data_IF_463053256737
#
_entry.id   IF_463053256737
#
_cell.length_a   1.000
_cell.length_b   1.000
_cell.length_c   1.000
_cell.angle_alpha   90.00
_cell.angle_beta   90.00
_cell.angle_gamma   90.00
#
_symmetry.space_group_name_H-M   'P 1'
#
loop_
_entity.id
_entity.type
_entity.pdbx_description
1 polymer ?
#
# COMPACT_ATOMS: atom_id res chain seq x y z
N UNK A 1 13.00 16.71 49.52
CA UNK A 1 11.84 16.12 49.40
C UNK A 1 12.30 15.61 47.44
N UNK A 2 12.22 15.04 47.47
CA UNK A 2 12.93 14.81 45.62
C UNK A 2 12.01 14.73 44.98
N UNK A 3 12.69 15.10 43.69
CA UNK A 3 11.52 15.16 42.76
C UNK A 3 12.28 14.83 41.16
N UNK A 4 12.68 13.73 41.16
CA UNK A 4 13.13 12.70 40.17
C UNK A 4 12.28 12.87 38.84
N UNK A 5 12.11 13.73 37.97
CA UNK A 5 11.33 14.25 36.77
C UNK A 5 11.33 12.42 36.19
N UNK A 6 11.33 11.65 36.29
CA UNK A 6 11.37 10.58 35.28
C UNK A 6 9.78 10.48 34.34
N UNK A 7 9.90 11.92 33.38
CA UNK A 7 9.26 11.53 32.85
C UNK A 7 9.26 10.70 31.36
N UNK A 8 9.35 9.16 31.64
CA UNK A 8 8.54 8.22 30.84
C UNK A 8 7.79 8.15 30.37
N UNK A 9 7.29 8.68 29.39
CA UNK A 9 5.86 9.30 28.67
C UNK A 9 6.18 8.96 27.00
N UNK A 10 6.38 8.05 26.59
CA UNK A 10 6.11 8.01 25.10
C UNK A 10 7.26 8.48 24.13
N UNK A 11 8.13 7.53 24.15
CA UNK A 11 8.78 7.17 22.88
C UNK A 11 7.60 6.67 21.85
N UNK A 12 7.30 7.26 21.01
CA UNK A 12 6.11 6.91 19.87
C UNK A 12 6.48 5.52 19.96
N UNK A 13 6.16 4.32 19.93
CA UNK A 13 6.11 2.96 19.23
C UNK A 13 6.98 3.36 17.58
N UNK A 14 8.55 3.45 18.10
CA UNK A 14 8.90 3.13 17.13
C UNK A 14 8.29 2.40 15.20
N UNK A 15 7.94 3.25 14.91
CA UNK A 15 6.59 2.59 13.30
C UNK A 15 8.11 1.69 13.44
N UNK A 16 7.39 0.26 12.87
CA UNK A 16 8.32 -0.71 12.52
C UNK A 16 8.66 -0.77 11.10
N UNK A 17 9.96 -0.59 11.33
CA UNK A 17 10.94 0.70 10.09
C UNK A 17 10.22 0.36 8.77
N UNK A 18 9.64 1.56 8.30
CA UNK A 18 9.30 1.37 7.03
C UNK A 18 9.98 0.26 6.08
N UNK A 19 9.84 -0.89 6.00
CA UNK A 19 10.22 -1.88 5.35
C UNK A 19 9.30 -1.36 3.84
N UNK A 20 10.53 -0.43 2.67
CA UNK A 20 10.04 0.31 1.35
C UNK A 20 9.65 -1.25 0.54
N UNK A 21 8.46 -1.16 0.42
CA UNK A 21 7.69 -2.18 0.12
C UNK A 21 8.14 -2.88 -1.58
N UNK A 22 7.67 -3.68 -1.81
CA UNK A 22 8.44 -4.71 -2.91
C UNK A 22 7.97 -3.54 -3.95
N UNK A 23 8.91 -3.30 -4.81
CA UNK A 23 8.95 -2.56 -6.27
C UNK A 23 8.04 -3.12 -7.06
N UNK A 24 7.22 -3.30 -7.51
CA UNK A 24 6.89 -3.90 -8.75
C UNK A 24 7.03 -3.18 -9.83
N UNK A 25 7.44 -2.92 -11.37
CA UNK A 25 6.94 -3.17 -12.67
C UNK A 25 6.46 -2.65 -12.95
N UNK A 26 5.48 -1.56 -13.67
CA UNK A 26 4.20 -2.06 -14.11
C UNK A 26 4.09 -3.01 -15.34
N UNK A 27 4.58 -3.65 -15.99
CA UNK A 27 4.74 -4.53 -16.56
C UNK A 27 4.43 -6.11 -16.07
N UNK A 28 4.91 -6.02 -14.50
CA UNK A 28 4.76 -6.86 -13.44
C UNK A 28 3.38 -7.18 -13.15
N UNK A 29 2.84 -6.03 -12.60
CA UNK A 29 1.55 -5.78 -11.94
C UNK A 29 0.43 -6.22 -12.97
N UNK A 30 0.85 -5.22 -14.83
CA UNK A 30 -0.01 -5.98 -16.04
C UNK A 30 0.07 -7.40 -15.93
N UNK A 31 1.21 -7.86 -15.83
CA UNK A 31 0.63 -9.61 -16.15
C UNK A 31 -0.10 -10.38 -15.10
N UNK A 32 0.14 -9.86 -13.34
CA UNK A 32 -0.18 -10.40 -12.39
C UNK A 32 -1.80 -10.30 -12.72
N UNK A 33 -2.42 -9.13 -13.07
CA UNK A 33 -3.46 -8.73 -13.01
C UNK A 33 -4.18 -9.00 -14.33
N UNK A 34 -3.58 -9.99 -15.12
CA UNK A 34 -3.96 -9.74 -16.84
C UNK A 34 -4.69 -8.51 -17.38
N UNK A 35 -3.98 -8.25 -17.44
CA UNK A 35 -3.84 -7.00 -18.14
C UNK A 35 -5.22 -5.68 -17.60
N UNK A 36 -5.21 -5.39 -15.94
CA UNK A 36 -6.16 -5.52 -15.21
C UNK A 36 -7.95 -5.26 -15.91
N UNK A 37 -8.19 -6.75 -16.22
CA UNK A 37 -9.05 -7.66 -16.58
C UNK A 37 -10.45 -7.07 -15.61
N UNK A 38 -11.28 -6.50 -15.90
CA UNK A 38 -12.44 -6.82 -15.53
C UNK A 38 -13.01 -8.19 -14.31
N UNK A 39 -12.17 -9.44 -14.89
CA UNK A 39 -12.52 -10.51 -14.17
C UNK A 39 -11.38 -10.62 -12.55
N UNK A 40 -10.93 -9.80 -12.74
CA UNK A 40 -9.68 -9.85 -11.55
C UNK A 40 -10.44 -8.06 -10.51
N UNK A 41 -11.33 -7.62 -11.08
CA UNK A 41 -11.59 -6.49 -10.81
C UNK A 41 -12.43 -6.74 -8.97
N UNK A 42 -11.93 -6.34 -7.94
CA UNK A 42 -12.17 -6.74 -6.54
C UNK A 42 -13.35 -5.43 -6.26
N UNK A 43 -12.97 -4.20 -6.66
CA UNK A 43 -13.72 -3.01 -6.18
C UNK A 43 -13.19 -2.03 -6.80
N UNK A 44 -14.05 -0.62 -6.30
CA UNK A 44 -13.99 0.87 -6.57
C UNK A 44 -14.05 2.03 -5.83
N UNK A 45 -13.48 2.73 -5.30
CA UNK A 45 -13.69 3.28 -4.33
C UNK A 45 -13.15 5.01 -4.79
N UNK A 46 -13.67 5.60 -4.08
CA UNK A 46 -13.08 7.52 -4.19
C UNK A 46 -11.49 7.38 -5.17
N UNK A 47 -10.37 6.69 -4.45
CA UNK A 47 -8.99 6.94 -5.18
C UNK A 47 -9.16 6.33 -6.06
N UNK A 48 -9.71 5.00 -6.68
CA UNK A 48 -9.90 4.31 -8.06
C UNK A 48 -10.30 2.97 -7.87
N UNK A 49 -9.44 1.97 -8.86
CA UNK A 49 -9.92 0.71 -8.77
C UNK A 49 -8.86 -0.02 -8.21
N UNK A 50 -9.43 -1.11 -7.64
CA UNK A 50 -8.88 -2.17 -7.00
C UNK A 50 -8.65 -3.96 -8.18
N UNK A 51 -7.66 -4.65 -8.32
CA UNK A 51 -7.77 -5.60 -8.91
C UNK A 51 -6.92 -6.92 -8.34
N UNK A 52 -7.64 -7.90 -8.39
CA UNK A 52 -6.41 -8.96 -7.74
C UNK A 52 -5.52 -9.19 -8.69
N UNK A 53 -4.21 -9.80 -7.84
CA UNK A 53 -3.09 -10.09 -9.42
C UNK A 53 -2.68 -11.52 -8.58
N UNK A 54 -1.98 -12.05 -9.27
CA UNK A 54 -0.96 -13.18 -9.08
C UNK A 54 0.04 -13.17 -9.76
N UNK A 55 1.43 -12.64 -8.47
CA UNK A 55 2.86 -12.78 -9.05
C UNK A 55 3.14 -13.78 -9.72
N UNK A 56 4.82 -14.00 -10.34
CA UNK A 56 4.85 -15.51 -10.54
C UNK A 56 5.43 -16.20 -9.97
N UNK A 57 5.36 -16.21 -8.59
CA UNK A 57 6.47 -16.69 -7.58
C UNK A 57 4.60 -17.45 -6.79
N UNK A 58 3.39 -16.82 -7.23
CA UNK A 58 2.16 -17.87 -6.93
C UNK A 58 1.40 -16.72 -5.47
N UNK A 59 2.14 -15.64 -5.10
CA UNK A 59 2.07 -14.72 -4.67
C UNK A 59 0.75 -14.12 -4.98
N UNK A 60 -0.76 -14.19 -4.06
CA UNK A 60 -2.11 -13.14 -4.68
C UNK A 60 -2.02 -11.78 -3.79
N UNK A 61 -2.38 -10.79 -4.98
CA UNK A 61 -1.65 -9.76 -4.28
C UNK A 61 -3.30 -8.89 -4.37
N UNK A 62 -3.48 -7.43 -3.88
CA UNK A 62 -4.43 -6.37 -4.50
C UNK A 62 -3.56 -5.09 -5.21
N UNK A 63 -3.94 -5.13 -6.16
CA UNK A 63 -3.25 -3.60 -7.29
C UNK A 63 -4.17 -2.32 -7.01
N UNK A 64 -3.94 -1.48 -6.44
CA UNK A 64 -4.60 -0.03 -6.69
C UNK A 64 -4.43 0.90 -7.67
N UNK A 65 -4.98 0.69 -8.58
CA UNK A 65 -5.01 1.81 -9.41
C UNK A 65 -5.65 2.89 -9.31
N UNK A 66 -4.63 4.42 -9.33
CA UNK A 66 -5.64 5.74 -8.97
C UNK A 66 -5.87 6.00 -10.29
N UNK A 67 -7.10 6.88 -9.89
CA UNK A 67 -7.68 7.60 -10.98
C UNK A 67 -7.32 8.75 -11.16
N UNK A 68 -6.70 9.61 -12.41
CA UNK A 68 -6.12 10.78 -12.57
C UNK A 68 -7.04 12.13 -12.11
N UNK A 69 -6.16 12.43 -11.13
CA UNK A 69 -6.94 13.68 -10.30
C UNK A 69 -6.90 13.58 -8.53
N UNK A 70 -6.86 12.18 -8.38
CA UNK A 70 -7.14 11.74 -6.74
C UNK A 70 -5.62 12.39 -6.52
N UNK A 71 -5.51 13.63 -6.14
CA UNK A 71 -4.47 14.35 -5.30
C UNK A 71 -4.56 13.98 -3.75
N UNK A 72 -5.63 12.79 -3.36
CA UNK A 72 -5.83 12.45 -2.09
C UNK A 72 -5.05 10.96 -2.01
N UNK A 73 -4.95 10.73 -3.48
CA UNK A 73 -4.11 8.96 -3.23
C UNK A 73 -3.14 8.89 -3.31
N UNK A 74 -2.45 10.06 -4.09
CA UNK A 74 -0.67 9.73 -4.18
C UNK A 74 0.33 9.93 -2.72
N UNK A 75 -0.93 10.75 -1.90
CA UNK A 75 0.03 10.83 0.04
C UNK A 75 -0.29 8.89 0.57
N UNK A 76 -1.15 8.47 -0.09
CA UNK A 76 -1.49 6.88 0.21
C UNK A 76 -0.20 5.99 0.52
N UNK A 77 0.90 6.30 -0.66
CA UNK A 77 1.36 5.34 -1.39
C UNK A 77 2.68 5.98 -1.07
N UNK A 78 3.23 6.50 0.17
CA UNK A 78 4.77 6.84 0.09
C UNK A 78 4.68 6.34 1.77
#
# INVERSE_FOLDING_TARGET
YDSNYSDHSSIPPQSPGLVLGNIFSYEELERATEGFSEANWLGQGGFGYVYRGVLRNGQEIAVKMLKLGSAQGEREFQ
#
